data_IF_782521144325
#
_entry.id   IF_782521144325
#
_cell.length_a   1.000
_cell.length_b   1.000
_cell.length_c   1.000
_cell.angle_alpha   90.00
_cell.angle_beta   90.00
_cell.angle_gamma   90.00
#
_symmetry.space_group_name_H-M   'P 1'
#
loop_
_entity.id
_entity.type
_entity.pdbx_description
1 polymer ?
#
# COMPACT_ATOMS: atom_id res chain seq x y z
N UNK A 1 -13.30 17.45 -18.00
CA UNK A 1 -12.26 16.74 -18.28
C UNK A 1 -12.47 15.78 -18.59
N UNK A 2 -11.55 14.99 -19.99
CA UNK A 2 -11.58 13.50 -19.93
C UNK A 2 -10.71 13.16 -20.61
N UNK A 3 -10.49 11.71 -19.74
CA UNK A 3 -9.27 10.96 -19.18
C UNK A 3 -9.48 9.39 -20.45
N UNK A 4 -8.98 10.08 -21.42
CA UNK A 4 -8.87 8.45 -22.62
C UNK A 4 -7.81 7.56 -22.17
N UNK A 5 -8.03 6.38 -22.69
CA UNK A 5 -6.99 5.17 -21.76
C UNK A 5 -6.64 5.49 -20.61
N UNK A 6 -7.90 5.58 -19.81
CA UNK A 6 -8.42 5.66 -18.59
C UNK A 6 -7.43 4.64 -17.35
N UNK A 7 -7.49 3.23 -18.23
CA UNK A 7 -6.66 1.99 -17.43
C UNK A 7 -5.01 2.32 -17.46
N UNK A 8 -4.89 3.52 -18.37
CA UNK A 8 -3.30 3.88 -17.37
C UNK A 8 -3.16 4.72 -16.54
N UNK A 9 -4.23 5.23 -16.20
CA UNK A 9 -4.09 6.51 -15.28
C UNK A 9 -3.91 6.13 -13.55
N UNK A 10 -2.89 6.44 -13.38
CA UNK A 10 -2.12 6.61 -11.63
C UNK A 10 -3.18 7.80 -10.93
N UNK A 11 -3.14 7.41 -9.45
CA UNK A 11 -3.32 8.12 -8.74
C UNK A 11 -2.91 9.49 -8.80
N UNK A 12 -1.36 9.53 -8.92
CA UNK A 12 -0.25 10.52 -9.19
C UNK A 12 -0.69 11.23 -9.76
N UNK A 13 -0.89 11.25 -11.11
CA UNK A 13 -1.29 11.68 -12.17
C UNK A 13 -3.43 12.66 -12.28
N UNK A 14 -3.90 11.75 -11.67
CA UNK A 14 -5.40 12.15 -11.31
C UNK A 14 -5.15 13.06 -10.40
N UNK A 15 -4.47 12.92 -9.02
CA UNK A 15 -4.19 13.91 -7.93
C UNK A 15 -3.65 15.47 -9.06
N UNK A 16 -3.12 15.27 -9.79
CA UNK A 16 -2.50 16.47 -10.23
C UNK A 16 -3.49 17.13 -11.51
N UNK A 17 -4.36 16.26 -11.96
CA UNK A 17 -5.30 17.21 -12.75
C UNK A 17 -6.42 17.36 -12.25
N UNK A 18 -7.34 16.81 -11.00
CA UNK A 18 -8.32 16.92 -10.57
C UNK A 18 -8.41 18.78 -10.07
N UNK A 19 -7.64 19.00 -9.74
CA UNK A 19 -7.77 20.54 -9.42
C UNK A 19 -7.75 21.45 -10.17
N UNK A 20 -7.39 21.13 -11.06
CA UNK A 20 -7.43 21.84 -12.48
C UNK A 20 -9.27 22.37 -13.04
N UNK A 21 -10.15 21.66 -12.45
CA UNK A 21 -11.36 21.35 -12.93
C UNK A 21 -12.61 21.89 -11.54
N UNK A 22 -11.76 22.60 -10.31
CA UNK A 22 -12.62 22.92 -9.17
C UNK A 22 -12.93 24.25 -9.39
N UNK A 23 -12.27 24.79 -10.47
CA UNK A 23 -12.71 26.77 -10.69
C UNK A 23 -14.06 26.22 -11.95
N UNK A 24 -14.58 25.00 -12.75
CA UNK A 24 -15.32 25.04 -13.42
C UNK A 24 -16.91 25.17 -12.59
N UNK A 25 -18.16 25.46 -13.03
CA UNK A 25 -19.17 26.20 -12.43
C UNK A 25 -20.24 24.43 -12.35
N UNK A 26 -19.97 23.82 -13.28
CA UNK A 26 -20.43 22.36 -13.25
C UNK A 26 -19.10 21.62 -13.86
N UNK A 27 -18.13 20.78 -12.70
CA UNK A 27 -16.97 20.71 -13.04
C UNK A 27 -17.58 18.90 -12.94
N UNK A 28 -16.75 18.09 -14.55
CA UNK A 28 -17.23 16.70 -14.31
C UNK A 28 -15.77 16.61 -15.46
N UNK A 29 -16.08 14.93 -14.77
CA UNK A 29 -15.11 14.32 -14.93
C UNK A 29 -15.24 13.45 -16.02
N UNK A 30 -14.96 12.89 -17.14
CA UNK A 30 -14.92 11.41 -17.81
C UNK A 30 -14.06 10.66 -18.45
N UNK A 31 -14.24 9.36 -17.60
CA UNK A 31 -13.21 8.20 -17.92
C UNK A 31 -13.57 7.60 -18.90
N UNK A 32 -12.89 7.14 -20.26
CA UNK A 32 -13.07 6.28 -20.89
C UNK A 32 -11.76 5.36 -21.13
N UNK A 33 -11.98 3.72 -21.19
CA UNK A 33 -10.99 3.46 -21.62
C UNK A 33 -11.10 1.59 -21.63
N UNK A 34 -10.40 0.77 -21.49
CA UNK A 34 -10.48 -0.75 -21.77
C UNK A 34 -10.37 -1.48 -20.27
N UNK A 35 -10.86 -2.81 -20.06
CA UNK A 35 -10.03 -3.60 -18.73
C UNK A 35 -8.64 -3.25 -18.80
N UNK A 36 -8.09 -2.54 -18.11
CA UNK A 36 -6.48 -3.02 -17.83
C UNK A 36 -5.70 -3.85 -17.79
N UNK A 37 -4.65 -4.51 -18.91
CA UNK A 37 -3.65 -5.59 -18.71
C UNK A 37 -2.87 -5.68 -18.03
N UNK A 38 -2.20 -6.77 -17.62
CA UNK A 38 -1.74 -7.13 -16.37
C UNK A 38 -0.09 -6.23 -16.14
N UNK A 39 0.14 -5.33 -17.05
CA UNK A 39 1.48 -4.31 -16.80
C UNK A 39 0.76 -2.91 -16.97
N UNK A 40 -0.41 -2.97 -16.70
CA UNK A 40 -0.83 -1.48 -16.52
C UNK A 40 -1.41 -1.18 -15.52
N UNK A 41 -0.75 0.17 -14.99
CA UNK A 41 -0.79 0.77 -13.46
C UNK A 41 -2.09 0.50 -13.20
N UNK A 42 -2.85 1.48 -13.96
CA UNK A 42 -4.82 1.39 -13.62
C UNK A 42 -5.25 1.36 -12.45
N UNK A 43 -4.83 2.01 -11.39
CA UNK A 43 -5.40 1.89 -10.12
C UNK A 43 -6.68 2.60 -10.14
N UNK A 44 -7.04 3.73 -11.22
CA UNK A 44 -7.74 5.14 -10.66
C UNK A 44 -9.05 3.89 -11.04
N UNK A 45 -8.80 3.77 -12.52
CA UNK A 45 -9.85 3.13 -13.07
C UNK A 45 -10.67 1.34 -12.72
N UNK A 46 -9.61 0.99 -12.11
CA UNK A 46 -10.12 -0.18 -11.23
C UNK A 46 -10.69 0.13 -10.04
N UNK A 47 -10.20 1.28 -9.31
CA UNK A 47 -10.96 1.78 -8.05
C UNK A 47 -12.22 2.85 -8.01
N UNK A 48 -12.48 3.23 -9.90
CA UNK A 48 -13.29 3.59 -10.07
C UNK A 48 -14.48 2.36 -10.40
N UNK A 49 -14.64 1.33 -10.95
CA UNK A 49 -15.74 0.21 -11.48
C UNK A 49 -15.70 0.10 -10.13
N UNK A 50 -15.06 -0.68 -9.54
CA UNK A 50 -15.44 -1.36 -7.85
C UNK A 50 -16.21 -0.31 -6.88
N UNK A 51 -15.98 0.91 -6.71
CA UNK A 51 -16.79 1.42 -6.36
C UNK A 51 -18.26 1.88 -6.78
N UNK A 52 -18.03 1.96 -8.15
CA UNK A 52 -19.27 1.88 -8.92
C UNK A 52 -20.16 0.41 -9.19
N UNK A 53 -19.56 -0.91 -8.76
CA UNK A 53 -20.03 -1.84 -8.32
C UNK A 53 -20.74 -2.23 -7.30
N UNK A 54 -20.02 -1.87 -5.87
CA UNK A 54 -20.38 -1.60 -4.33
C UNK A 54 -21.45 -0.70 -4.56
N UNK A 55 -21.73 0.09 -5.25
CA UNK A 55 -22.58 1.17 -4.78
C UNK A 55 -22.41 2.33 -4.36
N UNK A 56 -21.19 2.42 -3.71
CA UNK A 56 -20.64 3.66 -3.62
C UNK A 56 -20.19 5.00 -3.96
N UNK A 57 -20.65 4.78 -5.50
CA UNK A 57 -20.27 6.09 -6.31
C UNK A 57 -21.61 6.72 -6.41
N UNK A 58 -21.99 7.65 -5.16
CA UNK A 58 -23.13 8.43 -5.16
C UNK A 58 -23.33 9.04 -6.34
N UNK A 59 -22.43 10.00 -6.93
CA UNK A 59 -22.48 11.41 -7.75
C UNK A 59 -21.19 10.67 -8.82
N UNK A 60 -21.29 9.39 -9.17
CA UNK A 60 -20.74 8.69 -10.66
C UNK A 60 -22.09 7.77 -11.30
N UNK A 61 -21.57 7.45 -12.68
CA UNK A 61 -22.38 6.95 -13.12
C UNK A 61 -21.42 6.05 -13.99
N UNK A 62 -21.74 4.34 -14.09
CA UNK A 62 -20.60 3.85 -14.49
C UNK A 62 -21.73 3.43 -16.03
N UNK A 63 -21.01 2.99 -16.88
CA UNK A 63 -21.28 2.14 -18.12
C UNK A 63 -20.44 1.16 -18.44
N UNK A 64 -20.75 0.13 -18.83
CA UNK A 64 -19.94 -1.11 -18.88
C UNK A 64 -20.55 -2.07 -19.90
N UNK A 65 -19.97 -2.23 -20.98
CA UNK A 65 -20.09 -2.82 -22.16
C UNK A 65 -18.76 -4.25 -21.98
N UNK A 66 -19.71 -5.31 -21.39
CA UNK A 66 -18.64 -6.48 -21.34
C UNK A 66 -18.96 -7.89 -21.21
N UNK A 67 -18.15 -8.74 -21.33
CA UNK A 67 -18.42 -10.06 -21.06
C UNK A 67 -18.31 -10.63 -19.69
N UNK A 68 -19.09 -11.66 -19.23
CA UNK A 68 -18.58 -11.63 -17.99
C UNK A 68 -17.52 -13.18 -18.18
N UNK A 69 -16.84 -13.81 -18.90
CA UNK A 69 -15.90 -15.01 -19.17
C UNK A 69 -15.49 -14.57 -20.58
N UNK A 70 -14.17 -14.89 -20.82
CA UNK A 70 -13.56 -14.93 -21.78
C UNK A 70 -13.96 -15.91 -23.06
N UNK A 71 -14.90 -16.85 -22.71
CA UNK A 71 -15.10 -17.19 -23.71
C UNK A 71 -14.61 -18.02 -24.79
N UNK A 72 -15.52 -18.26 -25.88
CA UNK A 72 -15.32 -17.72 -27.51
C UNK A 72 -14.64 -16.51 -27.67
N UNK A 73 -13.72 -15.82 -28.29
CA UNK A 73 -13.15 -15.07 -28.83
C UNK A 73 -13.88 -14.76 -30.47
N UNK A 74 -13.84 -15.55 -31.14
CA UNK A 74 -14.22 -15.50 -32.21
C UNK A 74 -16.07 -15.48 -32.61
N UNK A 75 -16.62 -15.60 -31.36
CA UNK A 75 -18.13 -15.73 -31.57
C UNK A 75 -18.85 -14.40 -31.63
N UNK A 76 -19.51 -13.97 -32.93
CA UNK A 76 -19.93 -12.74 -33.23
C UNK A 76 -20.98 -11.96 -32.87
N UNK A 77 -22.04 -13.03 -31.72
CA UNK A 77 -22.72 -12.36 -30.82
C UNK A 77 -22.53 -11.78 -29.56
N UNK A 78 -20.40 -12.27 -29.60
CA UNK A 78 -20.21 -11.67 -27.90
C UNK A 78 -19.60 -10.47 -28.93
N UNK A 79 -18.94 -10.10 -29.70
CA UNK A 79 -18.21 -8.95 -30.43
C UNK A 79 -19.89 -8.11 -30.25
N UNK A 80 -21.11 -7.80 -30.79
CA UNK A 80 -22.15 -7.10 -30.69
C UNK A 80 -22.52 -6.72 -28.90
N UNK A 81 -22.21 -7.98 -28.28
CA UNK A 81 -22.43 -7.77 -26.92
C UNK A 81 -21.91 -6.57 -26.67
N UNK A 82 -20.36 -6.46 -26.56
CA UNK A 82 -19.43 -5.58 -26.06
C UNK A 82 -19.39 -4.18 -27.02
N UNK A 83 -20.10 -4.52 -27.73
CA UNK A 83 -19.49 -3.53 -29.03
C UNK A 83 -21.02 -2.80 -29.77
N UNK A 84 -21.93 -1.52 -29.09
CA UNK A 84 -22.78 -1.39 -29.23
C UNK A 84 -22.67 -0.22 -30.51
N UNK A 85 -21.42 0.03 -31.37
CA UNK A 85 -20.95 0.76 -32.01
C UNK A 85 -20.66 -0.66 -33.53
N UNK A 86 -21.20 -1.61 -33.67
CA UNK A 86 -20.48 -3.01 -34.07
C UNK A 86 -21.66 -2.52 -34.93
N UNK A 87 -21.09 -2.86 -36.59
CA UNK A 87 -21.75 -2.46 -37.76
C UNK A 87 -22.33 -1.17 -38.08
N UNK A 88 -21.96 -0.43 -37.25
CA UNK A 88 -22.19 1.13 -37.34
C UNK A 88 -21.00 2.31 -37.87
N UNK A 89 -20.43 2.51 -36.53
CA UNK A 89 -18.94 2.88 -37.12
C UNK A 89 -17.89 1.72 -36.74
N UNK A 90 -17.94 0.72 -36.42
CA UNK A 90 -16.76 -0.59 -36.54
C UNK A 90 -17.35 -1.32 -37.53
N UNK A 91 -16.88 -1.79 -38.12
CA UNK A 91 -16.48 -2.77 -39.16
C UNK A 91 -16.61 -4.28 -38.56
N UNK A 92 -17.61 -5.41 -39.12
CA UNK A 92 -16.91 -6.71 -38.64
C UNK A 92 -15.83 -7.55 -38.88
N UNK A 93 -15.71 -6.81 -40.20
CA UNK A 93 -14.09 -7.40 -40.75
C UNK A 93 -12.98 -7.07 -40.25
N UNK A 94 -13.06 -5.44 -39.30
CA UNK A 94 -12.46 -4.89 -38.71
C UNK A 94 -12.14 -6.19 -37.66
N UNK A 95 -12.97 -5.84 -36.68
CA UNK A 95 -13.10 -6.89 -35.37
C UNK A 95 -12.64 -8.75 -35.74
N UNK A 96 -13.04 -9.25 -36.91
CA UNK A 96 -13.00 -10.37 -37.21
C UNK A 96 -11.24 -10.72 -37.53
N UNK A 97 -10.66 -9.71 -38.35
CA UNK A 97 -8.92 -9.58 -38.73
C UNK A 97 -7.78 -9.09 -36.77
N UNK A 98 -8.70 -8.47 -35.96
CA UNK A 98 -8.04 -8.58 -35.34
C UNK A 98 -8.37 -9.86 -33.78
N UNK A 99 -9.61 -10.21 -34.73
CA UNK A 99 -9.32 -11.66 -33.37
C UNK A 99 -8.35 -12.96 -33.99
N UNK A 100 -8.38 -12.60 -34.99
CA UNK A 100 -6.76 -13.26 -35.99
C UNK A 100 -5.55 -13.34 -35.81
N UNK A 101 -5.46 -11.64 -34.95
CA UNK A 101 -4.02 -10.96 -35.04
C UNK A 101 -3.46 -11.23 -33.44
N UNK A 102 -4.39 -10.60 -32.63
CA UNK A 102 -4.37 -10.48 -30.88
C UNK A 102 -4.45 -12.28 -29.90
N UNK A 103 -3.62 -11.96 -29.54
CA UNK A 103 -4.43 -13.52 -28.67
C UNK A 103 -5.39 -13.44 -27.89
N UNK A 104 -5.86 -14.09 -27.64
CA UNK A 104 -7.40 -14.42 -26.80
C UNK A 104 -7.38 -13.13 -25.54
N UNK A 105 -6.64 -13.16 -24.55
CA UNK A 105 -6.58 -12.42 -23.61
C UNK A 105 -6.38 -10.85 -23.95
N UNK A 106 -6.06 -10.19 -24.96
CA UNK A 106 -5.69 -9.43 -25.32
C UNK A 106 -6.70 -9.44 -25.82
N UNK A 107 -7.32 -9.85 -27.17
CA UNK A 107 -8.57 -9.42 -27.62
C UNK A 107 -9.62 -9.01 -26.85
N UNK A 108 -9.99 -10.15 -25.62
CA UNK A 108 -10.79 -10.09 -24.70
C UNK A 108 -11.02 -8.80 -23.79
N UNK A 109 -9.79 -8.32 -23.78
CA UNK A 109 -9.80 -6.71 -22.62
C UNK A 109 -10.29 -5.75 -23.84
N UNK A 110 -9.49 -5.70 -24.89
CA UNK A 110 -9.30 -4.75 -26.02
C UNK A 110 -11.38 -4.60 -26.59
N UNK A 111 -11.58 -5.89 -26.92
CA UNK A 111 -13.08 -6.15 -27.69
C UNK A 111 -14.07 -6.35 -27.31
N UNK A 112 -14.18 -7.18 -26.06
CA UNK A 112 -15.34 -7.39 -25.36
C UNK A 112 -15.29 -6.94 -23.83
N UNK A 113 -14.77 -6.12 -23.35
CA UNK A 113 -14.66 -5.25 -21.89
C UNK A 113 -14.56 -5.91 -21.05
N UNK A 114 -13.46 -7.25 -21.21
CA UNK A 114 -13.70 -8.14 -20.46
C UNK A 114 -12.41 -7.54 -18.93
N UNK A 115 -12.98 -7.86 -17.56
CA UNK A 115 -12.44 -7.80 -16.59
C UNK A 115 -11.73 -9.05 -16.19
N UNK A 116 -10.23 -9.13 -16.61
CA UNK A 116 -9.61 -10.70 -16.05
C UNK A 116 -9.92 -10.60 -14.46
N UNK A 117 -10.30 -11.55 -13.75
CA UNK A 117 -9.69 -12.16 -12.39
C UNK A 117 -9.06 -11.72 -11.69
N UNK A 118 -7.91 -11.17 -12.56
CA UNK A 118 -6.81 -10.83 -11.52
C UNK A 118 -6.52 -9.11 -11.78
N UNK A 119 -6.82 -8.42 -13.32
CA UNK A 119 -7.16 -7.52 -13.51
C UNK A 119 -8.79 -6.75 -12.37
N UNK A 120 -9.49 -7.49 -11.72
CA UNK A 120 -10.60 -7.33 -10.58
C UNK A 120 -9.80 -7.54 -8.96
N UNK A 121 -8.79 -8.33 -8.73
CA UNK A 121 -8.06 -8.73 -7.91
C UNK A 121 -6.53 -8.20 -7.57
N UNK A 122 -6.20 -7.55 -8.68
CA UNK A 122 -4.57 -6.87 -8.78
C UNK A 122 -4.36 -5.49 -8.48
N UNK A 123 -4.75 -5.33 -7.30
CA UNK A 123 -3.96 -4.49 -6.52
C UNK A 123 -2.28 -5.26 -6.67
N UNK A 124 -1.55 -5.15 -7.12
CA UNK A 124 -0.22 -5.78 -6.36
C UNK A 124 0.29 -5.76 -5.18
N UNK A 125 -0.17 -6.72 -4.09
CA UNK A 125 -0.62 -6.67 -2.92
C UNK A 125 1.02 -6.93 -2.88
N UNK A 126 1.60 -5.74 -1.45
CA UNK A 126 2.78 -6.40 -1.22
C UNK A 126 3.13 -7.12 -0.02
N UNK A 127 1.73 -7.62 0.46
CA UNK A 127 1.56 -8.94 1.51
C UNK A 127 0.52 -9.90 0.96
N UNK A 128 0.56 -10.69 1.33
CA UNK A 128 -0.36 -11.99 1.02
C UNK A 128 -1.30 -12.01 2.27
N UNK A 129 -2.33 -11.60 2.13
CA UNK A 129 -3.35 -11.53 3.43
C UNK A 129 -3.67 -13.03 4.14
N UNK A 130 -3.54 -14.07 3.28
CA UNK A 130 -3.77 -15.06 3.97
C UNK A 130 -2.15 -15.60 5.01
N UNK A 131 -0.81 -15.61 4.48
CA UNK A 131 0.46 -15.52 5.16
C UNK A 131 0.14 -14.09 6.29
N UNK A 132 -0.38 -13.19 6.11
CA UNK A 132 -0.30 -12.35 7.24
C UNK A 132 -1.57 -12.86 8.37
N UNK A 133 -2.74 -13.18 8.21
CA UNK A 133 -3.81 -13.87 8.89
C UNK A 133 -3.35 -15.10 9.50
N UNK A 134 -2.46 -15.87 9.33
CA UNK A 134 -1.74 -16.84 9.68
C UNK A 134 -0.51 -16.43 10.86
N UNK A 135 0.16 -15.22 10.86
CA UNK A 135 1.26 -14.52 11.83
C UNK A 135 0.28 -13.85 12.89
N UNK A 136 -1.04 -13.73 12.79
CA UNK A 136 -1.53 -13.21 13.79
C UNK A 136 -1.55 -14.06 15.78
N UNK A 137 -1.45 -13.49 16.55
CA UNK A 137 -1.29 -13.84 17.89
C UNK A 137 -1.68 -12.91 18.76
N UNK A 138 -2.80 -13.68 19.43
CA UNK A 138 -2.86 -13.17 21.14
C UNK A 138 -2.49 -13.45 21.93
N UNK A 139 -1.05 -13.97 22.07
CA UNK A 139 -0.29 -14.03 23.32
C UNK A 139 0.18 -12.78 23.68
N UNK A 140 0.87 -13.15 25.16
CA UNK A 140 1.18 -11.82 25.91
C UNK A 140 2.55 -11.78 24.60
N UNK A 141 3.03 -9.85 25.19
CA UNK A 141 3.91 -9.47 24.65
C UNK A 141 5.44 -10.31 24.92
N UNK A 142 6.17 -10.53 24.02
CA UNK A 142 7.41 -11.83 24.52
C UNK A 142 8.70 -10.48 24.79
N UNK A 143 9.16 -11.07 26.17
CA UNK A 143 10.54 -10.46 26.08
C UNK A 143 11.54 -10.41 25.68
N UNK A 144 12.39 -9.29 24.78
CA UNK A 144 13.36 -9.52 23.69
C UNK A 144 13.79 -7.66 23.81
N UNK A 145 14.26 -7.74 22.57
CA UNK A 145 15.00 -6.33 22.43
C UNK A 145 13.67 -5.26 21.35
N UNK A 146 13.93 -4.31 22.00
CA UNK A 146 12.52 -3.53 21.43
C UNK A 146 12.99 -2.21 20.52
N UNK A 147 12.86 -2.04 19.86
CA UNK A 147 12.60 -0.95 18.98
C UNK A 147 11.09 -0.44 18.44
N UNK A 148 11.74 0.90 17.88
CA UNK A 148 9.84 1.69 17.45
C UNK A 148 10.02 2.14 16.33
N UNK A 149 8.94 2.35 15.26
CA UNK A 149 8.85 2.82 14.38
C UNK A 149 8.24 3.74 13.91
N UNK A 150 8.51 4.66 13.73
CA UNK A 150 7.37 6.23 13.16
C UNK A 150 7.19 6.28 11.88
N UNK A 151 6.52 6.50 11.53
CA UNK A 151 6.14 6.86 9.96
C UNK A 151 5.16 8.19 10.10
N UNK A 152 5.99 9.44 9.01
CA UNK A 152 4.56 10.32 8.61
C UNK A 152 3.82 10.20 7.33
N UNK A 153 2.68 10.63 6.85
CA UNK A 153 1.67 10.77 5.96
C UNK A 153 2.68 11.59 4.77
N UNK A 154 2.50 11.06 3.70
CA UNK A 154 3.55 12.04 2.65
C UNK A 154 2.86 13.18 2.62
N UNK A 155 1.84 13.65 2.49
CA UNK A 155 0.98 15.06 3.39
C UNK A 155 1.47 16.18 4.52
N UNK A 156 2.10 14.89 5.19
CA UNK A 156 2.07 15.28 6.54
C UNK A 156 1.14 15.41 7.87
N UNK A 157 -0.50 14.86 7.05
CA UNK A 157 -1.38 14.99 7.60
C UNK A 157 -1.55 14.30 8.76
N UNK A 158 -0.72 13.02 9.10
CA UNK A 158 -0.90 12.18 10.31
C UNK A 158 0.36 11.31 10.36
N UNK A 159 0.49 10.58 11.72
CA UNK A 159 1.67 10.18 12.29
C UNK A 159 1.44 8.48 12.98
N UNK A 160 2.04 7.68 12.07
CA UNK A 160 2.23 6.27 12.83
C UNK A 160 3.11 5.73 13.75
N UNK A 161 2.48 5.10 15.12
CA UNK A 161 4.03 4.66 16.03
C UNK A 161 3.86 2.85 15.96
N UNK A 162 4.48 2.43 15.94
CA UNK A 162 4.57 0.77 15.76
C UNK A 162 6.05 0.57 16.92
N UNK A 163 5.56 -0.97 17.13
CA UNK A 163 6.61 -1.22 17.89
C UNK A 163 7.33 -2.92 17.44
N UNK A 164 8.59 -3.24 17.40
CA UNK A 164 8.81 -4.45 17.36
C UNK A 164 9.71 -4.89 18.59
N UNK A 165 9.10 -6.14 19.07
CA UNK A 165 10.43 -6.94 19.92
C UNK A 165 10.62 -8.02 19.36
N UNK A 166 11.89 -8.29 19.50
CA UNK A 166 13.28 -9.63 18.81
C UNK A 166 13.03 -10.39 19.90
N UNK A 167 12.32 -11.31 20.50
CA UNK A 167 13.02 -12.49 21.80
C UNK A 167 14.32 -13.16 21.52
N UNK A 168 14.75 -13.61 22.08
CA UNK A 168 16.28 -14.51 21.87
C UNK A 168 15.65 -15.51 21.56
N UNK A 169 14.75 -16.57 21.99
CA UNK A 169 13.82 -17.54 20.67
C UNK A 169 12.53 -17.29 20.57
N UNK A 170 12.34 -17.53 19.11
CA UNK A 170 11.01 -17.19 18.62
C UNK A 170 11.05 -16.65 17.58
N UNK A 171 9.92 -15.94 16.68
CA UNK A 171 9.50 -15.02 16.53
C UNK A 171 9.22 -13.60 16.96
N UNK A 172 9.80 -12.57 15.82
CA UNK A 172 9.87 -11.14 15.77
C UNK A 172 8.35 -10.95 16.69
N UNK A 173 7.74 -10.34 17.07
CA UNK A 173 6.24 -9.64 17.59
C UNK A 173 6.55 -8.04 17.32
N UNK A 174 5.30 -7.63 16.75
CA UNK A 174 5.31 -6.19 15.98
C UNK A 174 3.60 -6.09 16.50
N UNK A 175 3.92 -4.76 16.41
CA UNK A 175 2.30 -3.88 17.28
C UNK A 175 2.56 -2.76 16.79
N UNK A 176 1.07 -2.22 16.14
CA UNK A 176 0.66 -0.89 16.07
C UNK A 176 0.18 -0.33 18.02
N UNK A 177 0.89 0.74 17.91
CA UNK A 177 1.08 1.41 19.18
C UNK A 177 -0.43 2.85 18.87
N UNK A 178 -0.24 3.53 18.13
CA UNK A 178 -0.90 4.73 17.84
C UNK A 178 -0.75 5.23 16.64
N UNK A 179 -2.11 5.68 15.94
CA UNK A 179 -2.08 6.52 14.66
C UNK A 179 -2.68 7.99 14.79
N UNK A 180 -2.40 8.78 14.69
CA UNK A 180 -2.72 10.38 15.07
C UNK A 180 -2.66 11.05 14.08
N UNK A 181 -3.84 11.84 13.67
CA UNK A 181 -2.93 13.19 12.82
C UNK A 181 -2.47 13.95 13.65
N UNK A 182 -1.13 14.29 12.51
CA UNK A 182 -0.27 15.59 13.45
C UNK A 182 -0.87 17.19 13.78
N UNK A 183 -2.31 17.51 13.37
CA UNK A 183 -2.60 18.52 13.73
C UNK A 183 -3.15 18.95 15.02
N UNK A 184 -2.63 17.39 16.30
CA UNK A 184 -2.53 17.50 17.33
C UNK A 184 -1.56 17.91 17.85
N UNK A 185 -0.39 18.21 17.53
CA UNK A 185 0.96 18.36 17.55
C UNK A 185 1.98 16.93 17.87
N UNK A 186 2.65 17.12 18.19
CA UNK A 186 3.89 15.42 18.59
C UNK A 186 4.40 15.83 19.41
N UNK A 187 3.37 16.34 20.48
CA UNK A 187 4.34 16.60 22.07
C UNK A 187 4.20 14.96 22.52
N UNK A 188 2.60 14.54 22.69
CA UNK A 188 2.26 13.09 22.98
C UNK A 188 3.74 11.80 22.61
N UNK A 189 3.85 12.16 21.01
CA UNK A 189 5.00 10.92 20.22
C UNK A 189 6.00 11.10 21.03
N UNK A 190 6.98 12.45 21.17
CA UNK A 190 7.81 12.63 22.09
C UNK A 190 8.48 12.44 23.66
N UNK A 191 7.13 12.45 24.16
CA UNK A 191 6.86 12.41 25.43
C UNK A 191 6.61 10.57 25.53
N UNK A 192 6.32 9.68 24.96
CA UNK A 192 5.89 8.48 24.47
C UNK A 192 6.93 7.89 24.70
N UNK A 193 7.76 8.27 23.50
CA UNK A 193 8.96 7.19 23.21
C UNK A 193 10.34 8.21 24.31
N UNK A 194 10.45 9.33 24.68
CA UNK A 194 11.51 9.49 26.02
C UNK A 194 11.09 8.66 26.79
N UNK A 195 9.46 8.28 27.70
CA UNK A 195 9.81 7.63 28.98
C UNK A 195 10.14 6.18 28.49
N UNK A 196 10.63 5.96 27.28
CA UNK A 196 11.03 4.22 26.89
C UNK A 196 12.04 4.22 26.18
N UNK A 197 13.08 5.83 26.22
CA UNK A 197 14.47 5.38 26.40
C UNK A 197 15.09 4.18 26.73
N UNK A 198 15.26 4.15 27.77
CA UNK A 198 16.35 2.94 28.66
C UNK A 198 15.87 1.54 28.03
N UNK A 199 14.43 1.27 27.64
CA UNK A 199 14.00 0.27 26.96
C UNK A 199 13.81 -0.34 25.81
N UNK A 200 14.46 0.61 24.95
CA UNK A 200 14.49 0.98 23.16
C UNK A 200 15.69 0.62 22.76
N UNK A 201 15.94 -0.34 22.02
CA UNK A 201 17.40 0.14 21.14
C UNK A 201 17.80 1.55 20.28
N UNK A 202 16.81 1.28 19.30
CA UNK A 202 16.32 2.46 18.83
C UNK A 202 14.79 3.06 18.48
N UNK A 203 14.65 4.04 17.95
CA UNK A 203 13.73 4.22 17.20
C UNK A 203 14.03 5.33 15.88
N UNK A 204 13.09 4.40 14.76
CA UNK A 204 13.26 4.70 13.17
C UNK A 204 12.11 5.73 12.83
N UNK A 205 12.79 6.82 12.07
CA UNK A 205 11.60 7.97 12.04
C UNK A 205 11.70 8.28 10.23
N UNK A 206 10.69 8.21 9.69
CA UNK A 206 10.52 8.11 8.16
C UNK A 206 9.32 9.20 8.10
N UNK A 207 9.52 9.80 6.81
CA UNK A 207 8.79 10.60 6.26
C UNK A 207 9.09 11.77 5.67
N UNK A 208 8.44 12.65 5.35
CA UNK A 208 8.96 14.36 4.57
C UNK A 208 8.66 15.13 5.58
N UNK A 209 7.80 15.55 6.31
CA UNK A 209 6.85 16.44 7.03
C UNK A 209 6.93 15.97 8.31
N UNK A 210 7.24 16.68 9.42
CA UNK A 210 7.25 16.35 11.08
C UNK A 210 8.54 15.37 11.29
N UNK A 211 9.10 14.77 10.51
CA UNK A 211 10.67 13.86 10.94
C UNK A 211 11.74 14.71 11.89
N UNK A 212 11.82 16.30 11.31
CA UNK A 212 13.29 16.90 12.02
C UNK A 212 12.40 17.45 12.96
N UNK A 213 11.29 18.22 13.12
CA UNK A 213 10.62 18.08 14.32
C UNK A 213 10.41 17.54 15.70
N UNK A 214 10.41 16.27 15.08
CA UNK A 214 10.15 14.70 16.02
C UNK A 214 11.85 14.67 16.75
N UNK A 215 12.68 14.64 15.77
CA UNK A 215 13.64 14.19 15.90
C UNK A 215 14.68 15.22 16.80
N UNK A 216 14.47 16.76 17.01
CA UNK A 216 15.31 17.75 17.65
C UNK A 216 13.96 17.68 19.23
N UNK A 217 12.73 17.39 19.08
CA UNK A 217 12.43 17.25 20.41
C UNK A 217 12.46 15.49 21.36
N UNK A 218 13.37 14.69 20.91
CA UNK A 218 13.94 13.83 21.67
C UNK A 218 15.29 13.79 21.36
N UNK A 219 16.06 14.52 20.81
CA UNK A 219 17.20 14.07 20.80
C UNK A 219 18.42 14.56 22.15
N UNK A 220 17.51 15.62 23.28
CA UNK A 220 18.14 15.35 24.40
C UNK A 220 18.24 13.67 25.12
N UNK A 221 17.36 13.20 25.20
CA UNK A 221 17.29 12.10 25.26
C UNK A 221 17.46 10.86 24.89
N UNK A 222 17.50 10.78 23.72
CA UNK A 222 17.98 9.87 22.65
C UNK A 222 19.37 9.92 22.08
N UNK A 223 19.98 10.53 22.92
CA UNK A 223 21.54 10.95 22.32
C UNK A 223 22.40 9.64 22.14
N UNK A 224 21.96 8.51 22.55
CA UNK A 224 23.07 7.42 22.06
C UNK A 224 23.12 7.49 20.61
N UNK A 225 24.42 6.94 20.34
CA UNK A 225 24.91 6.74 18.70
C UNK A 225 23.91 5.86 18.53
N UNK A 226 23.00 6.48 17.17
CA UNK A 226 22.08 4.77 16.20
C UNK A 226 20.77 4.82 17.36
N UNK A 227 20.75 5.64 18.32
CA UNK A 227 19.06 5.40 19.22
C UNK A 227 18.30 6.33 18.30
N UNK A 228 18.49 7.08 17.13
CA UNK A 228 17.39 7.75 16.47
C UNK A 228 18.16 7.55 14.84
N UNK A 229 17.13 6.76 14.09
CA UNK A 229 17.68 6.30 13.00
C UNK A 229 17.31 7.06 11.70
N UNK A 230 17.39 7.26 10.83
CA UNK A 230 16.85 7.94 9.49
C UNK A 230 16.89 7.57 8.11
N UNK A 231 15.86 6.58 7.69
CA UNK A 231 16.36 5.59 6.96
C UNK A 231 16.40 6.07 5.43
N UNK A 232 17.68 5.86 5.04
CA UNK A 232 17.33 6.19 3.44
C UNK A 232 16.39 5.11 2.52
N UNK A 233 16.29 5.69 1.16
CA UNK A 233 15.44 4.75 0.29
C UNK A 233 16.00 3.18 0.35
N UNK A 234 17.39 3.01 -0.01
CA UNK A 234 18.12 1.43 0.48
C UNK A 234 17.41 1.05 2.01
N UNK A 235 17.36 1.74 2.89
CA UNK A 235 16.93 0.81 4.18
C UNK A 235 15.56 0.75 4.03
N UNK A 236 14.66 1.84 3.52
CA UNK A 236 13.10 1.10 3.26
C UNK A 236 13.00 0.08 2.68
N UNK A 237 13.57 -0.22 1.48
CA UNK A 237 13.51 -1.25 0.86
C UNK A 237 13.74 -2.29 1.63
N UNK A 238 15.08 -2.58 2.44
CA UNK A 238 15.58 -3.68 3.09
C UNK A 238 14.15 -3.95 4.35
N UNK A 239 13.82 -2.87 4.79
CA UNK A 239 13.14 -2.52 5.63
C UNK A 239 11.79 -3.53 5.27
N UNK A 240 11.32 -3.16 3.88
CA UNK A 240 9.96 -3.82 3.59
C UNK A 240 10.27 -5.06 3.49
N UNK A 241 11.30 -5.27 2.53
CA UNK A 241 11.57 -6.92 1.72
C UNK A 241 12.22 -7.57 2.99
N UNK A 242 13.12 -7.21 4.26
CA UNK A 242 12.68 -7.69 5.34
C UNK A 242 11.27 -8.34 6.34
N UNK A 243 10.26 -7.32 6.20
CA UNK A 243 9.39 -7.76 6.74
C UNK A 243 8.87 -8.61 5.63
N UNK A 244 8.14 -8.29 4.62
CA UNK A 244 7.15 -9.18 4.03
C UNK A 244 7.70 -11.19 3.62
N UNK A 245 9.01 -10.82 3.70
CA UNK A 245 10.24 -12.62 4.00
C UNK A 245 10.06 -13.05 5.10
N UNK A 246 9.89 -12.32 6.30
CA UNK A 246 9.05 -12.72 7.87
C UNK A 246 8.29 -12.95 7.91
N UNK A 247 7.17 -12.31 7.07
CA UNK A 247 6.01 -12.90 6.84
C UNK A 247 5.42 -14.39 6.49
N UNK A 248 6.37 -14.48 5.08
CA UNK A 248 6.43 -15.78 4.44
C UNK A 248 7.26 -16.72 5.13
N UNK A 249 8.08 -16.75 5.69
CA UNK A 249 8.44 -17.65 6.79
C UNK A 249 8.26 -17.73 7.77
N UNK A 250 7.06 -17.48 8.63
CA UNK A 250 6.44 -17.21 9.76
C UNK A 250 7.49 -16.76 11.22
N UNK A 251 8.27 -16.37 10.57
CA UNK A 251 9.43 -15.42 12.00
C UNK A 251 8.90 -14.38 12.76
N UNK A 252 7.57 -14.24 11.79
CA UNK A 252 7.12 -12.42 12.34
C UNK A 252 6.01 -13.19 13.13
N UNK A 253 5.24 -12.34 14.14
CA UNK A 253 3.60 -12.42 14.31
C UNK A 253 3.09 -11.34 15.03
N UNK A 254 2.24 -10.49 15.05
CA UNK A 254 1.80 -9.35 15.06
C UNK A 254 0.23 -9.74 16.39
N UNK A 255 0.30 -8.49 16.72
CA UNK A 255 -0.63 -8.64 18.17
C UNK A 255 -2.18 -8.62 17.48
N UNK A 256 -2.52 -9.70 17.56
CA UNK A 256 -4.24 -9.72 17.21
C UNK A 256 -5.08 -9.47 18.67
N UNK A 257 -6.62 -8.50 18.79
CA UNK A 257 -7.00 -8.12 17.56
C UNK A 257 -6.11 -6.96 17.56
N UNK A 258 -5.83 -6.25 15.88
CA UNK A 258 -5.50 -4.72 15.60
C UNK A 258 -6.07 -4.33 14.33
N UNK A 259 -7.39 -3.66 14.25
CA UNK A 259 -8.02 -4.29 12.78
C UNK A 259 -7.32 -2.95 11.77
N UNK A 260 -7.32 -1.91 12.52
CA UNK A 260 -5.88 -0.84 11.87
C UNK A 260 -4.89 -1.59 11.26
N UNK A 261 -4.21 -2.14 11.96
CA UNK A 261 -3.10 -2.87 11.55
C UNK A 261 -3.22 -3.63 10.19
N UNK A 262 -4.09 -4.52 10.59
CA UNK A 262 -4.48 -5.97 10.02
C UNK A 262 -5.28 -5.40 8.23
N UNK A 263 -5.84 -4.36 8.46
CA UNK A 263 -6.61 -3.49 7.00
C UNK A 263 -5.37 -3.03 6.67
N UNK A 264 -4.25 -2.46 6.53
CA UNK A 264 -3.22 -1.53 6.57
C UNK A 264 -2.03 -2.88 5.60
N UNK A 265 -1.94 -3.90 6.67
CA UNK A 265 -1.22 -4.91 5.70
C UNK A 265 -1.38 -5.35 4.17
N UNK A 266 -3.25 -5.98 4.68
CA UNK A 266 -4.32 -6.79 3.80
C UNK A 266 -4.51 -5.89 2.55
N UNK A 267 -4.00 -4.44 2.35
CA UNK A 267 -4.68 -3.81 1.54
C UNK A 267 -3.66 -3.07 0.96
N UNK A 268 -2.05 -3.22 1.61
CA UNK A 268 -1.09 -2.63 1.06
C UNK A 268 -0.21 -2.85 -0.24
N UNK A 269 -0.27 -2.17 -1.20
CA UNK A 269 0.39 -2.37 -2.83
C UNK A 269 2.12 -2.18 -2.39
N UNK A 270 2.68 -2.55 -3.24
CA UNK A 270 3.70 -2.69 -3.85
C UNK A 270 4.20 -0.99 -4.69
N UNK A 271 4.63 -0.19 -4.03
CA UNK A 271 4.80 0.94 -4.59
C UNK A 271 6.63 1.15 -5.20
N UNK A 272 6.61 1.04 -6.15
CA UNK A 272 8.26 1.29 -6.84
C UNK A 272 9.13 1.87 -6.02
N UNK A 273 10.27 2.40 -5.11
CA UNK A 273 11.06 3.49 -5.14
C UNK A 273 12.69 2.71 -5.54
N UNK A 274 13.80 4.12 -5.74
CA UNK A 274 14.78 3.57 -5.99
C UNK A 274 15.70 2.51 -6.65
N UNK A 275 14.50 1.20 -7.71
CA UNK A 275 14.92 0.51 -7.66
C UNK A 275 14.58 -1.44 -7.27
N UNK A 276 13.72 -0.74 -6.00
CA UNK A 276 12.70 -1.59 -5.97
C UNK A 276 11.40 -1.38 -5.24
N UNK A 277 10.85 -1.52 -3.99
CA UNK A 277 9.70 -1.50 -3.53
C UNK A 277 9.51 -0.95 -2.27
N UNK A 278 8.37 -0.22 -2.15
CA UNK A 278 8.21 0.03 -0.48
C UNK A 278 6.99 0.20 -0.26
N UNK A 279 6.03 -0.20 0.47
CA UNK A 279 4.48 -0.09 0.61
C UNK A 279 3.62 0.90 0.24
N UNK A 280 2.60 0.89 -0.69
CA UNK A 280 1.91 1.96 -1.00
C UNK A 280 0.19 1.70 -0.53
N UNK A 281 -0.43 2.85 -1.04
CA UNK A 281 -2.38 2.59 -0.49
C UNK A 281 -2.15 3.31 0.22
N UNK A 282 -3.53 3.79 0.44
CA UNK A 282 -4.14 5.04 1.41
C UNK A 282 -4.36 4.52 2.84
N UNK A 283 -4.02 3.39 3.23
CA UNK A 283 -3.66 3.07 4.71
C UNK A 283 -2.47 2.37 4.88
N UNK A 284 -1.62 2.65 3.92
CA UNK A 284 -0.10 1.94 4.37
C UNK A 284 0.70 2.56 5.49
N UNK A 285 0.32 3.35 6.26
CA UNK A 285 1.09 3.95 7.12
C UNK A 285 1.39 2.99 8.42
N UNK A 286 0.44 2.43 9.05
CA UNK A 286 0.89 1.13 10.21
C UNK A 286 2.04 -0.01 9.78
N UNK A 287 1.74 -0.65 8.53
CA UNK A 287 2.50 -1.49 7.71
C UNK A 287 3.72 -0.87 7.82
N UNK A 288 4.16 0.10 7.15
CA UNK A 288 5.30 0.81 7.06
C UNK A 288 6.11 1.28 8.15
N UNK A 289 5.09 2.33 9.22
CA UNK A 289 5.84 1.84 10.78
C UNK A 289 6.18 0.42 11.20
N UNK A 290 5.67 -0.88 10.87
CA UNK A 290 5.65 -2.11 11.24
C UNK A 290 7.29 -2.28 10.44
N UNK A 291 7.36 -2.56 9.41
CA UNK A 291 8.56 -2.86 8.89
C UNK A 291 9.95 -1.95 9.87
N UNK A 292 9.63 -0.50 9.89
CA UNK A 292 10.68 0.08 10.19
C UNK A 292 11.37 -0.38 11.51
N UNK A 293 10.08 -0.39 12.50
CA UNK A 293 10.21 -1.18 13.37
C UNK A 293 10.92 -2.58 13.92
N UNK A 294 10.57 -3.65 13.00
CA UNK A 294 11.02 -4.53 12.80
C UNK A 294 12.62 -4.45 12.03
N UNK A 295 13.29 -3.69 11.06
CA UNK A 295 14.16 -3.77 10.76
C UNK A 295 15.13 -3.01 11.61
N UNK A 296 14.85 -1.69 11.87
CA UNK A 296 15.61 -1.21 13.53
C UNK A 296 15.87 -2.18 14.74
N UNK A 297 15.03 -3.44 14.70
CA UNK A 297 15.17 -3.96 16.02
C UNK A 297 16.06 -5.20 15.46
N UNK A 298 16.38 -5.59 14.42
CA UNK A 298 17.15 -6.48 13.75
C UNK A 298 18.60 -6.03 13.64
N UNK A 299 18.77 -4.68 12.89
CA UNK A 299 19.94 -4.18 12.33
C UNK A 299 20.53 -2.79 13.78
N UNK A 300 20.20 -2.42 14.33
CA UNK A 300 20.48 -1.81 15.47
C UNK A 300 21.18 -2.47 16.37
N UNK A 301 22.05 -1.89 16.71
CA UNK A 301 23.71 -2.59 17.56
C UNK A 301 23.18 -2.54 19.14
N UNK A 302 22.74 -1.82 19.04
CA UNK A 302 22.43 -0.58 20.89
C UNK A 302 21.51 -1.70 21.82
N UNK A 303 21.86 -2.14 22.92
CA UNK A 303 20.59 -3.36 23.59
C UNK A 303 21.15 -2.79 24.99
N UNK A 304 20.00 -2.14 25.09
CA UNK A 304 20.09 -1.36 26.61
C UNK A 304 20.22 -2.29 27.65
N UNK A 305 19.31 -3.16 27.42
CA UNK A 305 19.01 -4.37 28.39
C UNK A 305 20.69 -5.51 28.58
N UNK A 306 21.16 -5.31 28.08
CA UNK A 306 22.55 -5.70 27.92
C UNK A 306 23.04 -5.05 29.87
N UNK A 307 23.03 -5.59 30.31
CA UNK A 307 24.03 -5.67 31.70
C UNK A 307 25.90 -5.20 31.13
N UNK A 308 26.67 -4.78 31.29
CA UNK A 308 27.68 -4.47 31.15
C UNK A 308 28.68 -5.24 32.41
N UNK A 309 29.54 -6.31 31.83
CA UNK A 309 30.07 -7.28 32.68
C UNK A 309 31.18 -6.75 32.71
N UNK A 310 31.52 -6.02 34.06
CA UNK A 310 32.75 -5.22 34.48
C UNK A 310 33.22 -6.54 34.96
N UNK A 311 34.57 -6.97 34.52
CA UNK A 311 35.48 -7.75 34.27
C UNK A 311 36.27 -7.54 35.37
#
# INVERSE_FOLDING_TARGET
>A
MIFDEAQELDETAQGSFLPAISASLNPQTIYVGTPPGPDAVGTVFRALRRRALDGEAKKAAWFEFSVDKIGDVKDPARWAAANPALGRRIQLSTIEGEAEQLDPDTFARERLGWWSPEATQQLDLAIDPAAWVACASEEQKPEGKTAYGVKFAPDGSAVCLCGAVLPKDGPARVSLIDLRPTGQGLAWLADWLNQRYDKASCVVIDGRNGVDVLADRIKEVWRAKNAVIRPGTKDVIAAVGGFTNSISEHSLTWYHPQTVLDESACTAIKRPIGGGYGFGGDNSLPVEACALALWGVKTCKRDPTRKMRIG
#
